data_IF_626326245992
#
_entry.id   IF_626326245992
#
_cell.length_a   1.000
_cell.length_b   1.000
_cell.length_c   1.000
_cell.angle_alpha   90.00
_cell.angle_beta   90.00
_cell.angle_gamma   90.00
#
_symmetry.space_group_name_H-M   'P 1'
#
loop_
_entity.id
_entity.type
_entity.pdbx_description
1 polymer ?
#
# COMPACT_ATOMS: atom_id res chain seq x y z
N UNK A 1 43.85 -17.28 1.06
CA UNK A 1 44.80 -17.07 0.79
C UNK A 1 44.94 -14.95 0.83
N UNK A 2 44.00 -14.97 1.91
CA UNK A 2 43.76 -13.12 2.44
C UNK A 2 45.08 -12.67 2.07
N UNK A 3 45.63 -12.13 1.06
CA UNK A 3 46.83 -11.60 1.03
C UNK A 3 46.70 -9.99 1.64
N UNK A 4 47.24 -9.61 2.82
CA UNK A 4 47.44 -7.92 3.41
C UNK A 4 48.03 -7.13 2.31
N UNK A 5 47.15 -6.36 1.60
CA UNK A 5 48.26 -5.15 1.02
C UNK A 5 48.50 -3.89 1.72
N UNK A 6 49.37 -3.60 1.48
CA UNK A 6 49.86 -2.27 2.51
C UNK A 6 48.63 -1.40 1.71
N UNK A 7 47.85 -0.45 3.29
CA UNK A 7 46.86 0.36 2.78
C UNK A 7 47.97 1.59 2.73
N UNK A 8 48.16 2.44 1.40
CA UNK A 8 48.43 3.36 1.20
C UNK A 8 47.86 4.43 1.87
N UNK A 9 48.62 5.74 2.98
CA UNK A 9 47.26 6.62 3.84
C UNK A 9 46.38 7.42 2.74
N UNK A 10 46.77 7.17 1.56
CA UNK A 10 45.78 8.09 0.51
C UNK A 10 44.86 7.64 0.16
N UNK A 11 44.64 5.92 0.27
CA UNK A 11 43.73 5.36 -0.35
C UNK A 11 43.45 4.11 0.04
N UNK A 12 42.01 4.44 0.93
CA UNK A 12 40.95 3.00 1.96
C UNK A 12 40.14 2.23 1.31
N UNK A 13 40.37 1.60 0.44
CA UNK A 13 39.66 0.42 -0.05
C UNK A 13 38.65 -0.57 1.29
N UNK A 14 37.53 0.05 1.59
CA UNK A 14 36.77 -0.78 2.21
C UNK A 14 35.46 -1.56 2.13
N UNK A 15 35.56 -2.48 1.71
CA UNK A 15 34.38 -3.65 1.79
C UNK A 15 33.43 -3.72 2.58
N UNK A 16 31.91 -3.84 1.99
CA UNK A 16 31.27 -4.13 3.42
C UNK A 16 29.75 -4.37 2.25
N UNK A 17 28.72 -4.90 2.91
CA UNK A 17 27.80 -5.01 2.53
C UNK A 17 26.50 -4.14 2.24
N UNK A 18 25.60 -4.32 1.45
CA UNK A 18 24.70 -3.62 0.98
C UNK A 18 23.13 -4.02 1.76
N UNK A 19 22.63 -3.72 2.81
CA UNK A 19 21.43 -4.02 3.21
C UNK A 19 20.45 -3.93 2.56
N UNK A 20 19.52 -4.27 1.55
CA UNK A 20 18.45 -4.12 0.59
C UNK A 20 17.01 -4.85 1.50
N UNK A 21 16.16 -4.06 1.21
CA UNK A 21 14.89 -4.28 2.31
C UNK A 21 13.73 -4.26 0.85
N UNK A 22 13.06 -5.68 0.95
CA UNK A 22 12.16 -5.96 0.15
C UNK A 22 10.87 -6.11 1.31
N UNK A 23 9.93 -6.03 0.55
CA UNK A 23 8.39 -5.87 0.81
C UNK A 23 7.37 -6.22 0.00
N UNK A 24 6.26 -7.03 0.17
CA UNK A 24 5.47 -7.98 -0.54
C UNK A 24 4.15 -6.95 -0.19
N UNK A 25 3.90 -6.43 -1.61
CA UNK A 25 2.70 -5.80 -1.33
C UNK A 25 1.08 -6.47 -1.82
N UNK A 26 0.02 -6.94 -0.84
CA UNK A 26 -0.92 -7.42 -1.09
C UNK A 26 -2.00 -6.77 -1.25
N UNK A 27 -3.01 -6.87 -1.58
CA UNK A 27 -4.30 -6.37 -1.47
C UNK A 27 -5.25 -6.72 -0.17
N UNK A 28 -5.88 -5.97 0.29
CA UNK A 28 -6.41 -6.54 1.89
C UNK A 28 -8.04 -7.05 1.79
N UNK A 29 -8.45 -7.39 0.17
CA UNK A 29 -9.33 -7.80 -0.08
C UNK A 29 -9.68 -9.04 -1.00
N UNK A 30 -10.35 -10.05 -1.37
CA UNK A 30 -10.65 -10.79 -2.62
C UNK A 30 -11.61 -10.14 -3.68
N UNK A 31 -11.25 -9.53 -4.40
CA UNK A 31 -11.73 -9.37 -5.31
C UNK A 31 -10.99 -9.36 -6.61
N UNK A 32 -11.57 -8.59 -7.73
CA UNK A 32 -10.85 -8.88 -8.96
C UNK A 32 -9.89 -7.57 -9.56
N UNK A 33 -9.16 -7.57 -9.56
CA UNK A 33 -7.90 -6.36 -10.13
C UNK A 33 -8.73 -5.67 -10.90
N UNK A 34 -8.99 -4.47 -10.45
CA UNK A 34 -9.78 -2.95 -11.83
C UNK A 34 -8.50 -2.62 -12.35
N UNK A 35 -7.53 -2.18 -11.63
CA UNK A 35 -6.55 -1.70 -12.55
C UNK A 35 -5.15 -1.98 -11.98
N UNK A 36 -4.03 -2.35 -12.28
CA UNK A 36 -2.28 -2.33 -12.56
C UNK A 36 -1.83 -1.42 -13.20
N UNK A 37 -1.49 -0.18 -12.57
CA UNK A 37 -0.96 0.87 -13.31
C UNK A 37 0.88 0.89 -13.10
N UNK A 38 1.98 0.35 -12.37
CA UNK A 38 2.65 -0.21 -11.47
C UNK A 38 3.46 -0.92 -13.19
N UNK A 39 4.45 -0.74 -13.03
CA UNK A 39 5.37 -1.33 -14.03
C UNK A 39 6.75 -2.09 -13.56
N UNK A 40 6.85 -3.20 -13.72
CA UNK A 40 8.79 -4.10 -13.14
C UNK A 40 9.95 -2.85 -13.28
N UNK A 41 10.58 -2.75 -12.31
CA UNK A 41 11.27 -1.58 -11.73
C UNK A 41 11.14 -0.03 -11.96
N UNK A 42 9.80 0.08 -12.12
CA UNK A 42 9.22 1.24 -11.49
C UNK A 42 10.08 1.71 -10.41
N UNK A 43 10.70 3.02 -10.20
CA UNK A 43 10.49 3.25 -8.80
C UNK A 43 9.18 3.72 -8.32
N UNK A 44 8.91 3.15 -6.93
CA UNK A 44 7.43 4.13 -6.23
C UNK A 44 7.90 4.40 -4.54
N UNK A 45 6.66 5.01 -4.02
CA UNK A 45 7.10 5.58 -2.84
C UNK A 45 6.06 5.28 -2.06
N UNK A 46 6.02 5.33 -0.66
CA UNK A 46 4.81 5.52 -0.06
C UNK A 46 3.77 6.50 -0.17
N UNK A 47 2.09 5.42 -0.17
CA UNK A 47 1.15 6.21 -1.03
C UNK A 47 0.62 6.26 -2.53
N UNK A 48 1.83 6.12 -3.41
CA UNK A 48 1.76 5.94 -4.38
C UNK A 48 1.07 4.70 -4.91
N UNK A 49 -0.54 5.52 -5.83
CA UNK A 49 -1.09 4.21 -6.14
C UNK A 49 -0.56 3.33 -7.23
N UNK A 50 -0.71 2.31 -7.05
CA UNK A 50 -0.16 1.07 -8.11
C UNK A 50 -0.88 -0.18 -8.73
N UNK A 51 -2.34 0.05 -8.07
CA UNK A 51 -3.68 -0.91 -8.49
C UNK A 51 -4.43 -0.59 -7.36
N UNK A 52 -5.70 -0.94 -8.17
CA UNK A 52 -6.82 -1.27 -7.82
C UNK A 52 -7.80 -2.39 -7.68
N UNK A 53 -8.83 -2.92 -6.91
CA UNK A 53 -9.65 -3.82 -6.73
C UNK A 53 -11.10 -3.32 -7.54
N UNK A 54 -11.76 -3.99 -7.89
CA UNK A 54 -13.14 -3.86 -8.36
C UNK A 54 -14.04 -3.26 -6.88
N UNK A 55 -14.50 -2.32 -7.44
CA UNK A 55 -14.87 -1.48 -5.59
C UNK A 55 -17.16 -1.67 -5.80
N UNK A 56 -17.50 -1.78 -6.69
CA UNK A 56 -19.08 -1.87 -7.37
C UNK A 56 -19.71 -2.34 -6.05
N UNK A 57 -19.77 -3.90 -5.78
CA UNK A 57 -20.41 -4.26 -4.57
C UNK A 57 -19.74 -3.40 -3.51
N UNK A 58 -18.74 -3.24 -3.03
CA UNK A 58 -18.31 -2.40 -1.86
C UNK A 58 -19.14 -0.58 -1.89
N UNK A 59 -19.29 -0.43 -3.26
CA UNK A 59 -20.02 1.11 -2.91
C UNK A 59 -21.55 0.65 -3.37
N UNK A 60 -22.22 -0.39 -3.38
CA UNK A 60 -23.84 -0.94 -3.25
C UNK A 60 -23.86 -0.91 -1.66
N UNK A 61 -23.01 -1.75 -1.32
CA UNK A 61 -23.17 -2.52 0.45
C UNK A 61 -23.19 -0.63 1.49
N UNK A 62 -22.33 0.31 0.87
CA UNK A 62 -22.13 1.88 1.46
C UNK A 62 -23.29 2.18 1.15
N UNK A 63 -24.01 2.32 -0.01
CA UNK A 63 -24.61 2.98 -0.33
C UNK A 63 -26.21 2.98 0.45
N UNK A 64 -26.18 1.53 0.58
CA UNK A 64 -27.49 0.86 1.39
C UNK A 64 -27.32 1.02 2.68
N UNK A 65 -26.28 0.89 3.55
CA UNK A 65 -26.02 1.67 4.64
C UNK A 65 -26.24 3.20 4.95
N UNK A 66 -25.81 3.62 4.54
CA UNK A 66 -25.80 5.20 4.09
C UNK A 66 -27.50 5.27 3.81
N UNK A 67 -28.47 4.94 3.26
CA UNK A 67 -30.22 4.55 3.48
C UNK A 67 -30.53 4.45 4.82
N UNK A 68 -30.15 3.66 4.76
CA UNK A 68 -30.20 2.91 6.29
C UNK A 68 -30.18 3.51 7.79
N UNK A 69 -29.18 4.76 8.19
CA UNK A 69 -28.60 5.40 8.63
C UNK A 69 -29.70 6.61 8.63
N UNK A 70 -30.04 6.95 7.67
CA UNK A 70 -31.08 8.63 7.77
C UNK A 70 -31.98 7.66 7.80
N UNK A 71 -32.61 6.79 7.60
CA UNK A 71 -34.11 5.90 7.61
C UNK A 71 -34.46 6.12 9.26
N UNK A 72 -33.02 5.92 10.12
CA UNK A 72 -33.02 5.55 11.25
C UNK A 72 -32.40 6.88 12.01
N UNK A 73 -32.28 8.14 11.12
CA UNK A 73 -31.98 9.53 11.97
C UNK A 73 -33.61 10.12 12.07
N UNK A 74 -34.24 9.90 11.04
CA UNK A 74 -35.74 10.68 10.70
C UNK A 74 -36.39 9.67 11.96
N UNK A 75 -36.30 8.52 12.07
CA UNK A 75 -37.25 7.76 13.25
C UNK A 75 -36.34 8.29 14.51
N UNK A 76 -35.44 8.77 14.78
CA UNK A 76 -35.18 9.14 16.52
C UNK A 76 -35.67 10.32 16.50
N UNK A 77 -35.10 11.26 15.01
CA UNK A 77 -35.87 12.90 14.99
C UNK A 77 -37.03 13.13 15.21
N UNK A 78 -37.61 11.63 14.89
CA UNK A 78 -39.83 12.18 15.22
C UNK A 78 -40.01 11.57 16.74
N UNK A 79 -38.81 10.83 17.73
CA UNK A 79 -38.73 10.34 18.89
C UNK A 79 -39.03 11.41 19.90
N UNK A 80 -38.27 12.19 19.95
CA UNK A 80 -37.09 13.64 20.39
C UNK A 80 -38.24 14.62 20.05
N UNK A 81 -38.77 14.87 18.73
CA UNK A 81 -39.94 15.98 19.03
C UNK A 81 -41.01 15.32 19.88
#
# INVERSE_FOLDING_TARGET
>A
MQRDRPVDAENIELSGNVDVREVELAFNGTERIATLIAKEGQRVKAGDFLGSLETVRFEADVARAAANLEAQRQMVSRLEA
#
